data_IF_594050002041
#
_entry.id   IF_594050002041
#
_cell.length_a   1.000
_cell.length_b   1.000
_cell.length_c   1.000
_cell.angle_alpha   90.00
_cell.angle_beta   90.00
_cell.angle_gamma   90.00
#
_symmetry.space_group_name_H-M   'P 1'
#
loop_
_entity.id
_entity.type
_entity.pdbx_description
1 polymer ?
#
# COMPACT_ATOMS: atom_id res chain seq x y z
N UNK A 1 3.94 24.05 -1.12
CA UNK A 1 5.63 23.61 -1.10
C UNK A 1 5.69 24.24 -1.73
N UNK A 2 7.14 24.59 -2.26
CA UNK A 2 8.19 25.26 -3.46
C UNK A 2 8.42 24.11 -4.40
N UNK A 3 8.17 24.39 -5.50
CA UNK A 3 8.40 23.17 -6.25
C UNK A 3 9.83 22.90 -6.65
N UNK A 4 10.01 21.40 -6.98
CA UNK A 4 11.57 21.16 -7.04
C UNK A 4 12.28 21.92 -8.03
N UNK A 5 11.85 22.33 -9.48
CA UNK A 5 12.81 22.92 -10.25
C UNK A 5 12.78 24.43 -9.91
N UNK A 6 11.81 24.83 -9.15
CA UNK A 6 12.43 26.33 -8.53
C UNK A 6 13.28 26.61 -7.39
N UNK A 7 13.33 25.31 -6.66
CA UNK A 7 14.15 24.86 -5.54
C UNK A 7 15.44 24.47 -6.15
N UNK A 8 15.84 23.79 -7.30
CA UNK A 8 17.18 23.87 -8.30
C UNK A 8 17.82 24.62 -8.95
N UNK A 9 16.35 25.80 -9.39
CA UNK A 9 16.94 26.80 -10.25
C UNK A 9 17.48 28.24 -8.95
N UNK A 10 17.20 28.21 -7.84
CA UNK A 10 17.28 28.82 -6.70
C UNK A 10 18.54 28.61 -6.42
N UNK A 11 19.41 27.30 -6.21
CA UNK A 11 20.44 26.83 -5.55
C UNK A 11 21.46 26.41 -7.39
N UNK A 12 21.11 26.86 -7.95
CA UNK A 12 22.07 26.13 -9.12
C UNK A 12 22.64 25.25 -9.06
N UNK A 13 21.65 24.35 -8.84
CA UNK A 13 21.53 22.81 -9.30
C UNK A 13 21.49 22.78 -10.63
N UNK A 14 22.57 22.18 -11.29
CA UNK A 14 22.23 21.82 -12.78
C UNK A 14 22.38 20.50 -12.72
N UNK A 15 22.90 19.70 -12.21
CA UNK A 15 23.13 18.18 -12.12
C UNK A 15 21.76 17.36 -11.98
N UNK A 16 21.80 16.48 -12.87
CA UNK A 16 20.65 16.27 -13.33
C UNK A 16 20.19 14.57 -12.14
N UNK A 17 20.95 14.19 -12.00
CA UNK A 17 21.41 12.78 -10.84
C UNK A 17 20.65 13.86 -9.17
N UNK A 18 21.35 14.94 -9.16
CA UNK A 18 20.58 15.52 -7.87
C UNK A 18 19.45 16.10 -7.72
N UNK A 19 18.62 16.64 -9.33
CA UNK A 19 16.97 16.98 -9.33
C UNK A 19 16.58 15.81 -9.05
N UNK A 20 16.58 14.56 -9.71
CA UNK A 20 16.37 13.49 -9.55
C UNK A 20 15.99 13.10 -7.76
N UNK A 21 17.54 13.18 -7.19
CA UNK A 21 17.19 12.88 -6.13
C UNK A 21 15.99 14.31 -5.24
N UNK A 22 16.40 15.41 -5.41
CA UNK A 22 15.14 16.46 -5.07
C UNK A 22 13.34 16.00 -4.90
N UNK A 23 13.34 15.74 -6.44
CA UNK A 23 12.11 15.42 -6.88
C UNK A 23 11.92 13.85 -6.01
N UNK A 24 12.33 12.86 -5.99
CA UNK A 24 12.29 11.55 -4.93
C UNK A 24 11.89 12.08 -3.91
N UNK A 25 12.69 12.95 -2.90
CA UNK A 25 12.29 13.41 -1.72
C UNK A 25 11.12 14.05 -1.44
N UNK A 26 10.70 14.84 -2.29
CA UNK A 26 9.74 15.83 -2.60
C UNK A 26 8.67 14.66 -2.86
N UNK A 27 8.78 13.47 -3.13
CA UNK A 27 7.31 12.26 -3.78
C UNK A 27 7.43 11.68 -2.28
N UNK A 28 8.85 11.34 -1.57
CA UNK A 28 8.57 10.80 -0.12
C UNK A 28 7.79 11.10 1.04
N UNK A 29 8.09 12.79 0.84
CA UNK A 29 8.15 13.99 1.55
C UNK A 29 6.67 13.90 1.28
N UNK A 30 6.52 15.56 1.13
CA UNK A 30 4.93 16.26 0.74
C UNK A 30 3.84 15.22 -0.21
N UNK A 31 5.08 14.47 -1.22
CA UNK A 31 3.79 13.33 -2.26
C UNK A 31 3.16 12.69 -1.25
N UNK A 32 3.63 11.79 -0.42
CA UNK A 32 3.24 10.42 0.56
C UNK A 32 2.06 11.96 1.36
N UNK A 33 2.10 12.52 2.24
CA UNK A 33 1.02 13.02 2.50
C UNK A 33 0.35 13.73 1.89
N UNK A 34 0.26 14.66 0.78
CA UNK A 34 -1.02 14.40 -0.36
C UNK A 34 -1.55 13.25 -0.88
N UNK A 35 -0.80 12.07 -0.97
CA UNK A 35 -1.49 10.78 -1.01
C UNK A 35 -2.50 10.57 -0.18
N UNK A 36 -2.01 10.81 1.65
CA UNK A 36 -2.62 10.30 2.65
C UNK A 36 -3.83 11.28 2.44
N UNK A 37 -3.82 12.34 1.92
CA UNK A 37 -4.81 13.60 2.11
C UNK A 37 -6.07 13.24 1.12
N UNK A 38 -5.83 12.61 0.47
CA UNK A 38 -6.63 11.88 -0.97
C UNK A 38 -6.65 12.93 -2.33
N UNK A 39 -5.54 13.48 -2.33
CA UNK A 39 -5.25 13.95 -3.74
C UNK A 39 -5.03 13.48 -4.94
N UNK A 40 -5.29 13.84 -6.09
CA UNK A 40 -4.68 12.95 -7.05
C UNK A 40 -3.52 12.89 -7.84
N UNK A 41 -2.98 12.10 -7.95
CA UNK A 41 -1.07 11.88 -8.26
C UNK A 41 -0.70 13.09 -9.37
N UNK A 42 -1.76 13.72 -9.78
CA UNK A 42 -1.66 14.90 -11.08
C UNK A 42 -1.45 16.27 -10.04
N UNK A 43 -2.43 16.13 -9.15
CA UNK A 43 -2.58 17.36 -8.65
C UNK A 43 -1.45 17.98 -7.39
N UNK A 44 -0.78 16.17 -7.08
CA UNK A 44 0.57 16.63 -6.00
C UNK A 44 1.97 16.46 -7.34
N UNK A 45 1.44 15.91 -7.95
CA UNK A 45 3.03 16.31 -9.06
C UNK A 45 2.70 17.84 -10.02
N UNK A 46 1.89 18.09 -10.15
CA UNK A 46 2.30 19.78 -10.50
C UNK A 46 2.34 20.54 -9.89
N UNK A 47 1.78 20.13 -8.67
CA UNK A 47 2.21 21.11 -6.97
C UNK A 47 3.84 21.00 -7.30
N UNK A 48 4.24 19.72 -7.04
CA UNK A 48 5.90 19.57 -6.31
C UNK A 48 6.27 19.94 -8.38
N UNK A 49 6.01 20.32 -8.85
CA UNK A 49 6.70 20.28 -9.96
C UNK A 49 7.86 18.74 -10.89
N UNK A 50 7.02 17.75 -10.53
CA UNK A 50 7.88 16.89 -10.72
C UNK A 50 7.56 16.17 -12.06
N UNK A 51 8.50 16.17 -12.74
CA UNK A 51 9.02 16.25 -13.99
C UNK A 51 9.23 14.55 -14.73
N UNK A 52 9.87 13.72 -13.48
CA UNK A 52 10.52 12.50 -14.12
C UNK A 52 9.23 11.37 -13.98
N UNK A 53 9.08 11.10 -15.17
CA UNK A 53 7.93 10.50 -15.05
C UNK A 53 7.88 8.62 -14.39
N UNK A 54 9.72 8.14 -13.63
CA UNK A 54 9.42 7.38 -13.27
C UNK A 54 9.51 7.41 -11.68
N UNK A 55 9.61 8.67 -11.31
CA UNK A 55 8.62 9.32 -9.87
C UNK A 55 7.51 9.35 -10.33
N UNK A 56 6.63 9.92 -10.89
CA UNK A 56 5.21 10.06 -11.21
C UNK A 56 4.66 8.52 -11.15
N UNK A 57 5.38 7.46 -11.88
CA UNK A 57 5.64 6.23 -11.34
C UNK A 57 5.27 5.39 -9.71
N UNK A 58 6.16 6.08 -9.64
CA UNK A 58 6.10 5.89 -7.50
C UNK A 58 5.47 6.21 -6.78
N UNK A 59 4.96 7.68 -7.39
CA UNK A 59 3.35 8.25 -6.76
C UNK A 59 2.52 7.42 -7.25
N UNK A 60 2.43 7.12 -8.07
CA UNK A 60 0.88 6.09 -8.51
C UNK A 60 1.44 5.11 -7.53
N UNK A 61 2.08 4.11 -7.79
CA UNK A 61 2.48 2.81 -6.58
C UNK A 61 2.57 3.76 -5.01
N UNK A 62 2.54 4.71 -4.88
CA UNK A 62 2.09 4.79 -3.17
C UNK A 62 0.98 5.05 -3.19
N UNK A 63 0.12 5.71 -3.84
CA UNK A 63 -1.68 5.97 -4.26
C UNK A 63 -2.32 4.65 -4.15
N UNK A 64 -1.48 3.13 -5.20
CA UNK A 64 -2.34 2.37 -5.24
C UNK A 64 -1.86 1.72 -3.76
N UNK A 65 -0.47 1.47 -3.07
CA UNK A 65 -0.70 1.06 -1.59
C UNK A 65 -1.56 2.14 -0.97
N UNK A 66 -1.60 2.88 -0.63
CA UNK A 66 -2.32 3.65 -0.09
C UNK A 66 -3.88 3.53 -0.10
N UNK A 67 -4.69 5.02 -0.31
CA UNK A 67 -6.41 4.83 -0.30
C UNK A 67 -6.83 4.38 -1.58
N UNK A 68 -6.02 4.34 -2.71
CA UNK A 68 -6.47 3.77 -3.75
C UNK A 68 -7.21 2.10 -3.66
N UNK A 69 -5.64 1.77 -2.90
CA UNK A 69 -6.26 0.16 -2.85
C UNK A 69 -7.26 -0.33 -1.77
N UNK A 70 -7.40 0.77 -0.32
CA UNK A 70 -8.63 0.90 0.65
C UNK A 70 -9.73 1.05 -0.19
N UNK A 71 -9.83 1.74 -1.36
CA UNK A 71 -11.16 1.78 -1.99
C UNK A 71 -11.48 0.50 -2.87
N UNK A 72 -10.72 -0.08 -3.52
CA UNK A 72 -10.92 -1.25 -3.69
C UNK A 72 -11.33 -2.63 -2.39
N UNK A 73 -10.47 -2.27 -1.75
CA UNK A 73 -10.83 -3.49 -0.88
C UNK A 73 -12.54 -3.27 -0.06
N UNK A 74 -12.96 -1.93 0.12
CA UNK A 74 -14.80 -1.66 -0.05
C UNK A 74 -15.19 -2.12 -0.71
N UNK A 75 -14.60 -2.41 -2.02
CA UNK A 75 -15.73 -2.93 -3.41
C UNK A 75 -15.77 -2.28 -4.69
N UNK A 76 -15.01 -1.15 -4.30
CA UNK A 76 -15.31 -0.18 -5.77
C UNK A 76 -14.71 -0.88 -6.74
N UNK A 77 -14.98 -0.32 -7.76
CA UNK A 77 -14.62 -0.43 -9.04
C UNK A 77 -13.11 -0.22 -8.91
N UNK A 78 -12.09 -0.66 -9.80
CA UNK A 78 -11.09 -0.40 -10.25
C UNK A 78 -11.02 0.51 -11.29
N UNK A 79 -12.09 0.37 -12.50
CA UNK A 79 -11.84 1.79 -13.38
C UNK A 79 -12.14 3.16 -12.32
N UNK A 80 -13.04 3.35 -11.62
CA UNK A 80 -13.80 4.25 -10.58
C UNK A 80 -12.32 4.97 -9.89
N UNK A 81 -11.87 3.59 -9.04
CA UNK A 81 -11.22 4.29 -8.32
C UNK A 81 -9.28 4.65 -9.20
N UNK A 82 -8.93 4.15 -9.90
CA UNK A 82 -8.12 4.59 -11.11
C UNK A 82 -8.72 6.17 -12.19
N UNK A 83 -9.42 6.75 -12.20
CA UNK A 83 -10.34 7.70 -12.87
C UNK A 83 -10.24 8.85 -11.48
N UNK A 84 -10.28 8.57 -10.11
CA UNK A 84 -10.50 9.17 -9.18
C UNK A 84 -9.10 9.70 -8.92
N UNK A 85 -7.97 8.98 -9.04
CA UNK A 85 -6.52 9.35 -8.29
C UNK A 85 -6.06 9.51 -9.78
N UNK A 86 -6.70 9.78 -10.76
CA UNK A 86 -5.62 10.02 -11.92
C UNK A 86 -4.59 9.47 -12.00
N UNK A 87 -4.70 7.19 -11.86
CA UNK A 87 -3.68 6.83 -11.96
C UNK A 87 -3.84 6.46 -13.75
N UNK A 88 -2.20 6.95 -14.79
CA UNK A 88 -2.17 6.76 -15.94
C UNK A 88 -1.19 5.57 -16.34
N UNK A 89 -0.26 5.59 -15.37
CA UNK A 89 0.69 4.18 -15.59
C UNK A 89 0.47 3.15 -15.99
N UNK A 90 1.12 2.05 -16.73
CA UNK A 90 0.18 1.18 -17.33
C UNK A 90 0.42 -0.27 -16.03
N UNK A 91 1.67 0.18 -15.25
CA UNK A 91 2.32 -0.61 -14.31
C UNK A 91 1.22 -0.79 -12.85
N UNK A 92 1.32 0.94 -12.53
CA UNK A 92 0.12 1.19 -11.30
C UNK A 92 -1.06 1.22 -11.77
N UNK A 93 -1.58 0.79 -12.77
CA UNK A 93 -2.84 0.48 -13.36
C UNK A 93 -3.13 -1.37 -13.01
N UNK A 94 -2.00 -1.78 -13.53
CA UNK A 94 -1.79 -3.51 -13.56
C UNK A 94 -1.67 -3.98 -12.16
N UNK A 95 -1.11 -2.93 -11.10
CA UNK A 95 -1.00 -3.18 -9.59
C UNK A 95 -2.02 -3.16 -9.02
N UNK A 96 -2.89 -2.03 -9.66
CA UNK A 96 -3.98 -1.78 -9.22
C UNK A 96 -5.44 -2.81 -9.35
N UNK A 97 -5.26 -3.42 -10.30
CA UNK A 97 -5.73 -4.94 -10.92
C UNK A 97 -5.66 -5.91 -10.16
N UNK A 98 -4.38 -6.12 -9.78
CA UNK A 98 -3.88 -7.07 -8.78
C UNK A 98 -4.78 -6.82 -7.80
N UNK A 99 -4.55 -5.37 -7.03
CA UNK A 99 -5.31 -5.25 -5.54
C UNK A 99 -6.66 -5.56 -5.84
N UNK A 100 -7.45 -5.20 -6.73
CA UNK A 100 -8.86 -5.43 -7.25
C UNK A 100 -9.00 -7.09 -6.87
N UNK A 101 -8.19 -7.82 -7.39
CA UNK A 101 -8.73 -9.24 -7.75
C UNK A 101 -8.25 -9.61 -6.09
N UNK A 102 -7.41 -9.57 -5.88
CA UNK A 102 -7.28 -9.84 -3.91
C UNK A 102 -8.21 -9.57 -3.12
N UNK A 103 -8.69 -8.44 -3.42
CA UNK A 103 -9.43 -7.87 -2.77
C UNK A 103 -10.94 -8.63 -2.58
N UNK A 104 -11.66 -8.62 -3.86
CA UNK A 104 -12.81 -9.49 -4.35
C UNK A 104 -12.52 -10.72 -3.41
N UNK A 105 -11.37 -11.54 -3.86
CA UNK A 105 -11.35 -13.16 -3.35
C UNK A 105 -11.56 -12.75 -1.47
N UNK A 106 -11.28 -11.64 -1.18
CA UNK A 106 -11.29 -11.06 0.38
C UNK A 106 -12.70 -11.06 0.71
N UNK A 107 -13.14 -10.26 -0.08
CA UNK A 107 -14.87 -10.13 0.24
C UNK A 107 -15.84 -11.20 0.06
N UNK A 108 -15.09 -12.15 -0.59
CA UNK A 108 -16.16 -13.46 -1.44
C UNK A 108 -15.67 -14.22 -0.11
N UNK A 109 -14.89 -14.19 0.47
CA UNK A 109 -14.25 -15.37 2.01
C UNK A 109 -14.89 -14.35 3.12
N UNK A 110 -15.57 -13.15 3.19
CA UNK A 110 -16.02 -12.78 4.38
C UNK A 110 -17.76 -12.69 4.38
N UNK A 111 -18.18 -12.25 3.08
CA UNK A 111 -19.39 -12.14 2.72
C UNK A 111 -20.40 -12.97 2.23
N UNK A 112 -19.22 -13.97 1.19
CA UNK A 112 -19.42 -14.81 0.32
C UNK A 112 -20.28 -16.21 0.88
N UNK A 113 -20.82 -17.23 0.92
CA UNK A 113 -21.06 -18.55 0.59
C UNK A 113 -19.78 -19.14 1.90
N UNK A 114 -18.67 -18.92 2.07
CA UNK A 114 -17.83 -19.05 2.45
C UNK A 114 -17.74 -18.58 3.41
N UNK A 115 -18.07 -17.40 3.49
CA UNK A 115 -18.09 -16.79 4.64
C UNK A 115 -19.59 -17.18 5.47
N UNK A 116 -20.02 -17.25 5.46
CA UNK A 116 -21.20 -17.69 5.94
C UNK A 116 -21.45 -19.15 6.34
N UNK A 117 -20.35 -20.15 5.92
CA UNK A 117 -20.12 -21.64 6.20
C UNK A 117 -19.16 -21.18 7.15
N UNK A 118 -18.04 -20.46 7.43
CA UNK A 118 -17.48 -20.40 8.63
C UNK A 118 -17.75 -19.39 9.58
N UNK A 119 -18.87 -18.80 9.29
CA UNK A 119 -19.60 -18.42 10.63
C UNK A 119 -20.53 -19.59 10.75
N UNK A 120 -21.42 -20.31 10.53
CA UNK A 120 -21.35 -21.75 11.08
C UNK A 120 -20.81 -22.89 11.70
N UNK A 121 -19.72 -21.94 11.58
CA UNK A 121 -18.46 -23.23 12.59
C UNK A 121 -18.21 -24.26 11.48
N UNK A 122 -18.50 -24.39 10.35
CA UNK A 122 -18.12 -25.38 9.34
C UNK A 122 -16.25 -25.58 9.26
N UNK A 123 -16.01 -26.63 9.48
CA UNK A 123 -14.03 -26.79 9.08
C UNK A 123 -13.41 -26.00 7.66
N UNK A 124 -12.44 -25.17 7.67
CA UNK A 124 -12.01 -24.71 6.70
C UNK A 124 -11.88 -25.18 5.65
N UNK A 125 -10.94 -26.89 5.64
CA UNK A 125 -10.28 -27.39 4.78
C UNK A 125 -12.25 -27.48 4.04
N UNK A 126 -13.30 -28.47 4.49
CA UNK A 126 -14.24 -28.45 3.43
C UNK A 126 -14.76 -27.65 2.83
N UNK A 127 -15.09 -26.07 3.78
CA UNK A 127 -15.55 -25.01 2.57
C UNK A 127 -14.39 -24.79 1.58
N UNK A 128 -12.93 -24.80 1.70
CA UNK A 128 -11.61 -24.45 0.47
C UNK A 128 -12.14 -25.18 -0.59
N UNK A 129 -12.19 -26.70 -0.18
CA UNK A 129 -12.79 -27.77 -1.12
C UNK A 129 -13.57 -27.34 -1.88
N UNK A 130 -14.84 -26.96 -1.36
CA UNK A 130 -16.16 -26.97 -2.25
C UNK A 130 -15.89 -25.47 -3.28
N UNK A 131 -15.07 -24.68 -2.35
CA UNK A 131 -14.89 -23.40 -3.27
C UNK A 131 -13.83 -23.50 -4.37
N UNK A 132 -13.18 -24.51 -4.45
CA UNK A 132 -12.22 -24.96 -5.25
C UNK A 132 -10.89 -24.48 -4.69
N UNK A 133 -10.33 -24.12 -3.73
CA UNK A 133 -9.21 -23.41 -2.87
C UNK A 133 -8.24 -24.52 -2.67
N UNK A 134 -7.22 -24.41 -2.91
CA UNK A 134 -6.05 -25.54 -1.82
C UNK A 134 -6.09 -25.41 -1.07
N UNK A 135 -5.47 -25.55 0.11
CA UNK A 135 -5.03 -25.94 1.92
C UNK A 135 -4.43 -24.57 1.67
N UNK A 136 -3.51 -24.47 1.25
CA UNK A 136 -2.43 -23.50 1.18
C UNK A 136 -2.76 -22.13 0.94
N UNK A 137 -3.95 -22.19 0.06
CA UNK A 137 -4.68 -20.83 -0.38
C UNK A 137 -5.72 -20.22 0.85
N UNK A 138 -6.34 -21.54 1.22
CA UNK A 138 -7.02 -21.13 2.17
C UNK A 138 -6.42 -20.81 3.39
N UNK A 139 -5.33 -21.73 4.31
CA UNK A 139 -4.44 -21.29 5.24
C UNK A 139 -4.34 -19.91 5.06
N UNK A 140 -3.88 -19.12 4.00
CA UNK A 140 -3.37 -18.20 3.53
C UNK A 140 -4.58 -17.05 4.24
N UNK A 141 -5.42 -17.52 3.41
CA UNK A 141 -7.02 -16.21 3.80
C UNK A 141 -7.30 -16.30 5.06
N UNK A 142 -7.43 -17.46 6.13
CA UNK A 142 -7.54 -17.55 7.26
C UNK A 142 -6.83 -16.95 8.23
N UNK A 143 -5.17 -17.04 7.95
CA UNK A 143 -4.11 -16.29 8.54
C UNK A 143 -4.31 -14.70 8.70
N UNK A 144 -5.02 -14.25 7.71
CA UNK A 144 -4.73 -12.90 7.22
C UNK A 144 -6.60 -12.69 8.32
N UNK A 145 -7.72 -13.22 8.32
CA UNK A 145 -8.72 -12.98 8.85
C UNK A 145 -8.97 -12.88 10.29
N UNK A 146 -7.97 -13.64 11.02
CA UNK A 146 -7.88 -13.88 12.33
C UNK A 146 -7.15 -12.48 12.92
N UNK A 147 -5.96 -11.58 12.16
CA UNK A 147 -5.38 -10.32 12.35
C UNK A 147 -6.75 -8.98 12.27
N UNK A 148 -7.63 -8.97 11.75
CA UNK A 148 -8.38 -8.59 11.33
C UNK A 148 -9.68 -7.79 12.62
N UNK A 149 -10.17 -9.46 12.97
CA UNK A 149 -10.92 -9.36 14.31
C UNK A 149 -10.83 -8.57 15.61
N UNK A 150 -8.71 -8.68 15.38
CA UNK A 150 -8.89 -7.90 16.88
C UNK A 150 -8.00 -6.25 16.59
N UNK A 151 -8.24 -5.75 15.25
CA UNK A 151 -8.17 -4.22 15.15
C UNK A 151 -8.93 -3.46 15.75
N UNK A 152 -10.27 -3.78 15.36
CA UNK A 152 -11.47 -3.07 15.82
C UNK A 152 -11.49 -2.89 17.29
N UNK A 153 -10.70 -3.20 18.53
CA UNK A 153 -9.88 -3.39 19.03
C UNK A 153 -8.63 -2.43 19.16
N UNK A 154 -8.67 -1.52 18.59
CA UNK A 154 -7.99 -0.20 18.91
C UNK A 154 -6.58 -0.45 18.36
N UNK A 155 -6.23 -0.84 16.89
CA UNK A 155 -4.09 -1.08 17.34
C UNK A 155 -4.58 -1.01 15.63
N UNK A 156 -3.86 0.06 15.00
CA UNK A 156 -3.83 0.35 13.76
C UNK A 156 -2.48 -0.58 12.81
N UNK A 157 -2.31 -1.36 11.93
CA UNK A 157 -1.13 -2.01 11.20
C UNK A 157 -1.08 -1.48 10.04
N UNK A 158 0.30 -1.16 9.85
CA UNK A 158 1.12 -0.93 8.13
C UNK A 158 2.01 -1.98 8.03
N UNK A 159 1.58 -2.39 6.66
CA UNK A 159 2.52 -3.12 6.03
C UNK A 159 3.62 -2.51 5.65
N UNK A 160 4.70 -2.99 6.22
CA UNK A 160 5.68 -3.17 5.00
C UNK A 160 6.47 -3.76 4.48
N UNK A 161 7.17 -3.27 3.25
CA UNK A 161 8.05 -4.10 2.20
C UNK A 161 9.40 -4.53 2.62
N UNK A 162 9.94 -5.83 3.05
CA UNK A 162 10.99 -5.84 2.83
C UNK A 162 12.10 -5.98 1.96
N UNK A 163 12.55 -5.64 1.13
CA UNK A 163 13.44 -6.00 -0.29
C UNK A 163 14.73 -6.73 0.53
N UNK A 164 14.54 -7.74 0.13
CA UNK A 164 15.72 -8.70 0.72
C UNK A 164 16.83 -8.70 0.03
N UNK A 165 17.97 -8.29 -0.54
CA UNK A 165 19.07 -8.26 -0.59
C UNK A 165 19.45 -9.56 -0.97
N UNK A 166 19.29 -10.45 -1.87
CA UNK A 166 19.47 -11.82 -2.26
C UNK A 166 20.24 -12.20 -3.66
N UNK A 167 21.54 -12.50 -3.08
CA UNK A 167 22.63 -12.78 -3.86
C UNK A 167 22.50 -13.27 -5.60
N UNK A 168 23.03 -12.73 -6.29
CA UNK A 168 22.62 -12.79 -7.86
C UNK A 168 22.40 -14.65 -8.44
N UNK A 169 21.90 -15.13 -8.23
CA UNK A 169 21.30 -16.76 -9.03
C UNK A 169 19.83 -17.53 -8.11
N UNK A 170 19.30 -16.41 -7.18
CA UNK A 170 18.15 -17.52 -6.42
C UNK A 170 16.81 -17.25 -6.64
N UNK A 171 15.60 -17.61 -7.37
CA UNK A 171 14.38 -17.15 -7.77
C UNK A 171 14.13 -17.57 -6.35
N UNK A 172 14.22 -16.32 -5.45
CA UNK A 172 13.81 -16.27 -3.92
C UNK A 172 12.30 -15.76 -3.99
N UNK A 173 11.42 -16.20 -3.48
CA UNK A 173 9.81 -15.87 -3.68
C UNK A 173 9.65 -15.12 -2.55
N UNK A 174 9.08 -13.79 -2.89
CA UNK A 174 9.13 -12.09 -2.02
C UNK A 174 8.48 -13.41 -1.05
N UNK A 175 8.49 -12.82 0.28
CA UNK A 175 8.34 -13.56 1.35
C UNK A 175 7.90 -12.23 2.32
N UNK A 176 6.20 -12.33 2.03
CA UNK A 176 5.61 -10.75 2.83
C UNK A 176 5.38 -11.43 4.90
N UNK A 177 7.03 -10.95 5.17
CA UNK A 177 6.85 -10.81 6.41
C UNK A 177 6.39 -9.92 7.57
N UNK A 178 4.64 -10.33 7.88
CA UNK A 178 4.07 -9.34 8.83
C UNK A 178 4.29 -9.09 10.40
N UNK A 179 5.17 -8.04 10.26
CA UNK A 179 5.81 -8.40 12.13
C UNK A 179 4.57 -7.28 12.96
N UNK A 180 4.29 -7.74 13.62
CA UNK A 180 3.35 -7.00 14.98
C UNK A 180 4.50 -5.88 15.56
N UNK A 181 3.46 -4.38 14.92
CA UNK A 181 4.21 -3.15 15.54
C UNK A 181 3.97 -3.43 17.13
N UNK A 182 4.99 -3.68 18.36
CA UNK A 182 4.34 -3.02 19.94
C UNK A 182 4.38 -1.56 19.45
N UNK A 183 3.52 -1.07 19.64
CA UNK A 183 2.98 0.27 20.29
C UNK A 183 4.21 1.00 21.58
N UNK A 184 5.55 1.13 20.91
CA UNK A 184 6.22 1.87 22.05
C UNK A 184 5.87 2.71 23.06
N UNK A 185 5.17 2.39 24.00
CA UNK A 185 4.82 4.12 25.00
C UNK A 185 5.84 4.73 25.40
N UNK A 186 6.29 5.53 24.24
CA UNK A 186 6.73 6.82 25.09
C UNK A 186 6.30 7.23 26.20
N UNK A 187 6.91 6.58 27.50
CA UNK A 187 6.70 7.52 28.77
C UNK A 187 7.86 8.52 28.53
N UNK A 188 7.00 9.90 28.28
CA UNK A 188 7.60 10.98 28.80
C UNK A 188 8.02 11.20 30.51
N UNK A 189 9.51 10.78 30.22
CA UNK A 189 9.90 11.32 31.56
C UNK A 189 11.22 11.56 31.53
N UNK A 190 11.46 13.07 31.42
CA UNK A 190 12.81 13.55 31.13
C UNK A 190 12.29 14.36 32.23
N UNK A 191 12.62 14.67 33.37
CA UNK A 191 12.68 15.37 34.56
C UNK A 191 13.93 16.57 34.21
N UNK A 192 13.95 17.83 34.21
CA UNK A 192 15.24 18.80 34.68
C UNK A 192 15.82 18.31 35.60
N UNK A 193 17.02 17.90 35.72
CA UNK A 193 17.86 18.06 37.25
C UNK A 193 18.59 19.30 37.06
N UNK A 194 18.56 20.30 37.58
CA UNK A 194 19.17 21.19 38.35
C UNK A 194 21.03 20.88 37.84
#
# INVERSE_FOLDING_TARGET
>A
AKGCHKVAKEHGITDEMVKCGLELSAVMGPGVKGVADGQTCKTIADALEILNSALCLVLEMLTVKGPAGDYLRRGESCQTVAKAYEIVQEEALLALQLIAVLALEMIAVDNGPAGEKVAQGLPWHTIARECGLSDDEAVFALANRKKRRGATAGRRLCLVYGAGLGKPGSLTRMAVVLFPVRAYRLRNGYSPCL
#
